data_IF_942865398626
#
_entry.id   IF_942865398626
#
_cell.length_a   1.000
_cell.length_b   1.000
_cell.length_c   1.000
_cell.angle_alpha   90.00
_cell.angle_beta   90.00
_cell.angle_gamma   90.00
#
_symmetry.space_group_name_H-M   'P 1'
#
loop_
_entity.id
_entity.type
_entity.pdbx_description
1 polymer ?
#
# COMPACT_ATOMS: atom_id res chain seq x y z
N UNK A 1 -76.95 -3.52 8.06
CA UNK A 1 -75.99 -4.45 6.69
C UNK A 1 -75.90 -3.44 5.74
N UNK A 2 -74.21 -3.66 5.51
CA UNK A 2 -73.66 -2.38 4.90
C UNK A 2 -73.93 -2.98 3.55
N UNK A 3 -74.07 -2.56 2.28
CA UNK A 3 -73.91 -2.35 0.77
C UNK A 3 -72.74 -3.16 0.08
N UNK A 4 -72.66 -4.00 -1.06
CA UNK A 4 -71.44 -3.93 -2.26
C UNK A 4 -72.27 -3.41 -3.06
N UNK A 5 -71.36 -3.38 -4.01
CA UNK A 5 -71.59 -3.05 -5.59
C UNK A 5 -71.95 -1.78 -6.08
N UNK A 6 -71.41 -0.87 -7.36
CA UNK A 6 -70.75 -1.18 -8.35
C UNK A 6 -69.46 -0.23 -9.02
N UNK A 7 -68.42 -0.46 -8.71
CA UNK A 7 -67.41 0.81 -9.59
C UNK A 7 -67.75 0.61 -10.86
N UNK A 8 -67.46 1.49 -12.50
CA UNK A 8 -67.08 1.26 -13.36
C UNK A 8 -66.23 1.02 -14.01
N UNK A 9 -65.95 0.10 -14.74
CA UNK A 9 -64.80 -0.32 -15.98
C UNK A 9 -64.57 1.20 -16.46
N UNK A 10 -63.23 1.09 -16.73
CA UNK A 10 -62.43 1.65 -17.97
C UNK A 10 -61.39 1.28 -18.23
N UNK A 11 -61.53 0.42 -19.13
CA UNK A 11 -60.14 0.48 -20.71
C UNK A 11 -59.50 1.49 -20.98
N UNK A 12 -58.09 1.37 -20.69
CA UNK A 12 -57.64 2.16 -21.20
C UNK A 12 -56.03 1.16 -21.74
N UNK A 13 -55.24 1.53 -23.22
CA UNK A 13 -54.67 0.48 -23.83
C UNK A 13 -53.04 0.89 -23.36
N UNK A 14 -52.62 -0.08 -23.61
CA UNK A 14 -51.07 -0.36 -23.48
C UNK A 14 -50.23 0.04 -24.56
N UNK A 15 -48.91 1.01 -24.07
CA UNK A 15 -47.75 1.08 -24.67
C UNK A 15 -46.39 0.85 -23.95
N UNK A 16 -46.21 -0.37 -24.65
CA UNK A 16 -44.81 -0.96 -23.95
C UNK A 16 -43.55 -0.14 -24.82
N UNK A 17 -43.27 0.40 -23.97
CA UNK A 17 -41.70 1.26 -24.09
C UNK A 17 -40.85 0.23 -23.38
N UNK A 18 -40.16 -0.53 -24.18
CA UNK A 18 -38.93 -1.03 -24.03
C UNK A 18 -37.87 0.29 -24.01
N UNK A 19 -37.93 0.69 -22.41
CA UNK A 19 -36.48 1.56 -22.43
C UNK A 19 -35.74 0.24 -22.14
N UNK A 20 -34.48 0.43 -23.46
CA UNK A 20 -32.74 -0.01 -22.84
C UNK A 20 -32.40 0.85 -21.51
N UNK A 21 -32.14 -0.16 -20.57
CA UNK A 21 -31.79 0.70 -19.06
C UNK A 21 -30.21 0.39 -20.09
N UNK A 22 -30.05 1.46 -19.92
CA UNK A 22 -28.35 1.45 -20.12
C UNK A 22 -27.86 1.07 -19.13
N UNK A 23 -27.08 -0.09 -18.84
CA UNK A 23 -26.22 -0.31 -17.90
C UNK A 23 -24.71 0.40 -18.39
N UNK A 24 -24.87 2.06 -17.59
CA UNK A 24 -23.78 2.42 -17.07
C UNK A 24 -22.82 1.68 -16.16
N UNK A 25 -22.28 0.63 -17.25
CA UNK A 25 -20.53 0.40 -16.06
C UNK A 25 -19.61 1.55 -15.57
N UNK A 26 -20.11 2.10 -14.72
CA UNK A 26 -19.43 2.86 -14.26
C UNK A 26 -18.64 2.47 -13.05
N UNK A 27 -17.74 1.39 -12.99
CA UNK A 27 -16.35 0.97 -12.24
C UNK A 27 -15.67 2.56 -12.25
N UNK A 28 -15.49 3.30 -11.27
CA UNK A 28 -15.34 4.71 -11.31
C UNK A 28 -14.24 3.79 -10.04
N UNK A 29 -13.31 3.20 -10.13
CA UNK A 29 -11.84 2.77 -9.36
C UNK A 29 -11.74 4.17 -8.65
N UNK A 30 -12.43 4.96 -7.79
CA UNK A 30 -12.34 6.15 -6.68
C UNK A 30 -11.17 5.17 -6.17
N UNK A 31 -9.68 6.09 -6.68
CA UNK A 31 -8.69 5.38 -5.99
C UNK A 31 -8.65 6.13 -4.45
N UNK A 32 -8.59 5.79 -3.44
CA UNK A 32 -8.76 6.88 -2.19
C UNK A 32 -7.48 7.25 -2.10
N UNK A 33 -7.70 8.91 -1.91
CA UNK A 33 -6.19 10.01 -1.45
C UNK A 33 -4.99 9.14 -0.85
N UNK A 34 -4.10 9.31 -1.61
CA UNK A 34 -2.90 8.78 -0.28
C UNK A 34 -2.83 9.93 1.41
N UNK A 35 -2.65 8.63 2.42
CA UNK A 35 -2.63 9.51 3.66
C UNK A 35 -1.26 10.19 3.89
N UNK A 36 -1.54 11.09 4.16
CA UNK A 36 -0.08 11.97 4.22
C UNK A 36 0.29 12.35 5.73
N UNK A 37 1.64 11.91 6.11
CA UNK A 37 1.86 11.76 7.89
C UNK A 37 2.87 12.86 7.17
N UNK A 38 3.54 13.48 8.55
CA UNK A 38 4.63 14.24 8.98
C UNK A 38 5.62 13.81 9.75
N UNK A 39 6.55 13.48 10.02
CA UNK A 39 7.25 13.07 11.45
C UNK A 39 8.32 14.00 11.35
N UNK A 40 8.70 14.33 12.43
CA UNK A 40 9.95 15.37 12.50
C UNK A 40 10.29 16.07 10.75
N UNK A 41 9.44 16.54 10.62
CA UNK A 41 9.67 17.68 9.39
C UNK A 41 9.42 16.66 8.18
N UNK A 42 9.66 15.58 8.51
CA UNK A 42 9.79 14.45 7.34
C UNK A 42 8.30 14.07 6.79
N UNK A 43 7.87 14.77 5.72
CA UNK A 43 6.63 14.24 4.85
C UNK A 43 6.81 12.97 4.39
N UNK A 44 5.60 12.27 4.30
CA UNK A 44 5.59 10.82 4.16
C UNK A 44 4.09 10.59 3.33
N UNK A 45 4.14 10.16 2.16
CA UNK A 45 2.63 10.01 1.53
C UNK A 45 2.48 8.18 1.33
N UNK A 46 1.10 8.04 2.14
CA UNK A 46 1.12 6.48 2.44
C UNK A 46 -0.05 6.30 0.91
N UNK A 47 -0.03 4.74 0.51
CA UNK A 47 -1.30 4.62 -0.64
C UNK A 47 -2.26 4.09 0.56
N UNK A 48 -3.44 4.69 0.64
CA UNK A 48 -4.77 4.76 1.61
C UNK A 48 -5.08 3.18 1.04
N UNK A 49 -4.80 2.65 0.48
CA UNK A 49 -5.58 0.63 0.01
C UNK A 49 -4.87 -0.03 0.73
N UNK A 50 -3.34 -0.43 0.73
CA UNK A 50 -2.28 -1.22 0.21
C UNK A 50 -1.15 -0.30 1.11
N UNK A 51 -1.11 0.61 1.99
CA UNK A 51 -0.47 1.01 3.05
C UNK A 51 1.37 1.26 2.46
N UNK A 52 1.26 1.05 1.31
CA UNK A 52 2.87 1.42 0.86
C UNK A 52 3.31 2.30 0.66
N UNK A 53 4.38 2.98 0.57
CA UNK A 53 5.35 4.45 0.75
C UNK A 53 5.37 4.61 -0.73
N UNK A 54 4.48 5.74 -1.09
CA UNK A 54 4.10 6.69 -2.12
C UNK A 54 5.37 7.44 -2.18
N UNK A 55 5.36 8.07 -1.23
CA UNK A 55 6.65 9.36 -1.32
C UNK A 55 6.93 9.55 0.20
N UNK A 56 8.19 10.31 -0.12
CA UNK A 56 9.43 10.64 1.06
C UNK A 56 9.57 12.33 0.61
N UNK A 57 9.57 13.31 1.48
CA UNK A 57 9.71 14.44 1.13
C UNK A 57 10.30 15.55 2.61
N UNK A 58 11.35 16.10 2.51
CA UNK A 58 12.04 16.58 3.44
C UNK A 58 12.42 18.50 3.24
N UNK A 59 12.07 19.12 3.94
CA UNK A 59 12.42 20.21 3.97
C UNK A 59 14.01 20.59 3.86
N UNK A 60 13.82 21.68 2.15
CA UNK A 60 15.71 21.48 2.08
C UNK A 60 15.89 21.03 0.78
N UNK A 61 15.72 19.21 0.89
CA UNK A 61 15.96 18.22 0.19
C UNK A 61 14.95 18.03 -0.96
N UNK A 62 13.67 18.26 -0.59
CA UNK A 62 12.63 18.47 -1.46
C UNK A 62 12.37 16.43 -1.49
N UNK A 63 11.71 16.32 -2.34
CA UNK A 63 11.60 14.46 -2.93
C UNK A 63 12.58 13.95 -2.84
N UNK A 64 12.45 12.78 -2.24
CA UNK A 64 13.61 11.91 -2.34
C UNK A 64 13.56 10.39 -2.30
N UNK A 65 12.14 10.41 -2.41
CA UNK A 65 11.37 9.35 -2.41
C UNK A 65 10.58 9.07 -3.68
N UNK A 66 10.04 8.49 -4.33
CA UNK A 66 8.68 8.72 -5.28
C UNK A 66 8.37 7.68 -6.22
N UNK A 67 7.63 6.83 -5.76
CA UNK A 67 6.68 5.55 -6.33
C UNK A 67 5.57 5.59 -7.21
N UNK A 68 5.62 5.14 -7.80
CA UNK A 68 3.91 4.73 -8.72
C UNK A 68 2.94 3.52 -7.84
N UNK A 69 1.76 3.53 -7.80
CA UNK A 69 1.60 2.45 -7.15
C UNK A 69 1.85 1.18 -7.29
N UNK A 70 2.05 0.62 -8.23
CA UNK A 70 2.58 -0.97 -8.55
C UNK A 70 4.02 -0.95 -7.91
N UNK A 71 4.93 -0.10 -7.91
CA UNK A 71 6.16 -0.01 -7.64
C UNK A 71 6.25 0.09 -6.04
N UNK A 72 5.26 1.08 -4.94
CA UNK A 72 5.27 1.79 -4.11
C UNK A 72 5.64 0.61 -2.96
N UNK A 73 6.32 0.19 -2.22
CA UNK A 73 6.74 -0.58 -1.46
C UNK A 73 7.04 -0.29 0.27
N UNK A 74 6.95 -0.80 1.18
CA UNK A 74 7.45 -0.75 2.89
C UNK A 74 7.79 -1.85 3.40
N UNK A 75 7.22 -3.44 2.83
CA UNK A 75 8.26 -4.43 3.39
C UNK A 75 7.73 -5.43 2.54
N UNK A 76 9.00 -6.02 1.80
CA UNK A 76 9.13 -7.22 1.10
C UNK A 76 9.47 -8.36 1.36
N UNK A 77 8.80 -9.87 1.68
CA UNK A 77 9.39 -11.02 1.83
C UNK A 77 9.64 -11.82 0.85
N UNK A 78 10.45 -12.76 0.89
CA UNK A 78 10.57 -13.65 0.09
C UNK A 78 9.73 -15.29 0.64
N UNK A 79 8.79 -15.29 0.26
CA UNK A 79 8.45 -16.49 0.85
C UNK A 79 8.61 -17.68 0.03
N UNK A 80 9.01 -18.81 0.69
CA UNK A 80 9.37 -20.12 -0.53
C UNK A 80 8.06 -20.79 -0.71
N UNK A 81 8.35 -21.32 -1.89
CA UNK A 81 7.90 -22.30 -2.61
C UNK A 81 8.53 -23.45 -3.33
N UNK A 82 8.27 -24.53 -3.75
CA UNK A 82 8.80 -25.15 -4.83
C UNK A 82 9.30 -24.92 -5.83
N UNK A 83 8.85 -23.68 -6.61
CA UNK A 83 9.93 -23.25 -7.54
C UNK A 83 10.81 -21.85 -7.86
N UNK A 84 11.30 -22.21 -8.74
CA UNK A 84 12.48 -21.52 -8.66
C UNK A 84 12.75 -19.90 -8.06
N UNK A 85 11.63 -19.33 -8.65
CA UNK A 85 11.53 -17.84 -8.30
C UNK A 85 10.56 -17.63 -6.90
N UNK A 86 11.06 -17.41 -6.34
CA UNK A 86 10.39 -16.71 -4.79
C UNK A 86 9.03 -16.27 -5.00
N UNK A 87 8.06 -16.38 -4.44
CA UNK A 87 7.19 -15.83 -3.90
C UNK A 87 7.17 -14.46 -3.39
N UNK A 88 6.57 -13.46 -4.07
CA UNK A 88 7.34 -11.98 -2.86
C UNK A 88 5.41 -12.05 -2.13
N UNK A 89 5.72 -11.86 -1.37
CA UNK A 89 4.62 -11.01 -0.24
C UNK A 89 5.20 -9.62 -0.01
N UNK A 90 4.16 -8.65 -0.14
CA UNK A 90 4.78 -7.49 0.30
C UNK A 90 3.46 -6.10 0.20
N UNK A 91 3.74 -5.42 0.54
CA UNK A 91 2.38 -4.08 0.84
C UNK A 91 2.13 -3.81 -0.46
N UNK A 92 2.89 -3.66 -1.88
CA UNK A 92 1.99 -3.35 -2.74
C UNK A 92 0.97 -4.16 -3.47
N UNK A 93 1.09 -5.40 -2.94
CA UNK A 93 0.67 -6.24 -3.76
C UNK A 93 -0.82 -6.50 -2.36
N UNK A 94 -0.57 -5.94 -1.76
CA UNK A 94 -1.23 -6.13 -0.17
C UNK A 94 -2.91 -5.09 -0.49
N UNK A 95 -3.89 -5.65 0.17
CA UNK A 95 -4.76 -5.12 0.26
C UNK A 95 -5.64 -4.40 1.82
N UNK A 96 -6.64 -3.84 1.93
CA UNK A 96 -7.21 -3.40 3.16
C UNK A 96 -5.74 -3.23 4.40
N UNK A 97 -5.02 -2.48 4.32
CA UNK A 97 -4.06 -2.04 5.30
C UNK A 97 -5.09 -1.21 6.21
N UNK A 98 -4.83 -1.53 7.28
CA UNK A 98 -5.33 -0.51 8.27
C UNK A 98 -3.91 0.42 8.37
N UNK A 99 -4.18 1.72 7.88
CA UNK A 99 -3.54 2.80 8.43
C UNK A 99 -3.58 3.61 9.85
N UNK A 100 -3.14 3.63 11.19
CA UNK A 100 -3.56 4.90 12.29
C UNK A 100 -2.95 5.64 12.17
N UNK A 101 -2.39 7.00 12.61
CA UNK A 101 -1.90 7.85 12.94
C UNK A 101 -2.38 8.70 14.11
N UNK A 102 -1.38 9.06 14.57
CA UNK A 102 -1.15 9.45 16.02
C UNK A 102 0.22 10.65 16.46
N UNK A 103 -0.02 10.87 17.27
CA UNK A 103 1.24 12.38 17.88
C UNK A 103 2.18 11.66 17.44
N UNK A 104 3.11 11.81 16.49
CA UNK A 104 4.22 11.74 16.21
C UNK A 104 4.74 10.23 15.82
N UNK A 105 3.32 9.78 15.46
CA UNK A 105 3.28 8.31 14.93
C UNK A 105 2.37 7.86 13.53
N UNK A 106 3.03 7.08 13.01
CA UNK A 106 2.02 6.25 12.09
C UNK A 106 2.33 4.67 12.20
N UNK A 107 1.28 4.07 12.06
CA UNK A 107 1.31 2.45 12.34
C UNK A 107 0.42 2.45 10.97
N UNK A 108 0.95 1.01 10.55
CA UNK A 108 0.32 0.41 9.23
C UNK A 108 0.21 -1.12 9.32
N UNK A 109 -0.64 -1.49 9.24
CA UNK A 109 -1.13 -3.16 9.91
C UNK A 109 -1.50 -3.90 8.84
N UNK A 110 -0.91 -4.89 7.78
CA UNK A 110 -1.73 -6.09 7.58
C UNK A 110 -1.61 -7.00 7.84
N UNK A 111 -3.18 -7.72 7.93
CA UNK A 111 -3.32 -9.01 8.88
C UNK A 111 -3.10 -9.83 7.56
N UNK A 112 -3.03 -10.11 6.68
CA UNK A 112 -2.63 -11.12 5.61
C UNK A 112 -1.61 -10.32 4.39
N UNK A 113 0.12 -10.05 3.99
CA UNK A 113 0.16 -9.84 2.95
C UNK A 113 0.07 -10.59 1.59
N UNK A 114 -0.61 -9.62 0.82
CA UNK A 114 -0.79 -9.97 -0.51
C UNK A 114 0.50 -10.77 -1.72
N UNK A 115 0.39 -10.95 -2.24
CA UNK A 115 1.14 -12.36 -3.49
C UNK A 115 1.52 -11.50 -4.43
N UNK A 116 2.68 -11.29 -4.99
CA UNK A 116 3.13 -11.04 -6.48
C UNK A 116 2.44 -11.70 -7.73
N UNK A 117 2.01 -12.78 -6.97
CA UNK A 117 0.96 -13.57 -8.46
C UNK A 117 -0.14 -14.28 -7.63
N UNK A 118 -0.93 -14.40 -8.34
CA UNK A 118 -1.92 -15.66 -7.62
C UNK A 118 -1.44 -17.09 -7.51
N UNK A 119 -1.62 -17.33 -6.38
CA UNK A 119 -1.33 -18.12 -5.24
C UNK A 119 -1.69 -18.18 -3.89
N UNK A 120 -2.02 -19.04 -3.50
CA UNK A 120 -2.56 -19.65 -2.04
C UNK A 120 -1.55 -19.96 -0.92
N UNK A 121 -1.05 -18.32 -0.37
CA UNK A 121 0.08 -19.08 0.59
C UNK A 121 -0.53 -19.90 1.80
N UNK A 122 0.18 -21.02 2.25
CA UNK A 122 -0.27 -21.92 3.41
C UNK A 122 -0.51 -20.66 4.41
N UNK A 123 -1.48 -20.75 5.03
CA UNK A 123 -1.39 -19.77 6.24
C UNK A 123 -1.20 -18.40 6.24
N UNK A 124 -1.46 -17.51 7.08
CA UNK A 124 -1.53 -16.31 7.07
C UNK A 124 0.46 -15.66 7.36
N UNK A 125 0.28 -14.49 6.43
CA UNK A 125 1.55 -13.58 6.58
C UNK A 125 1.18 -12.55 7.02
N UNK A 126 1.26 -11.62 8.26
CA UNK A 126 1.03 -10.86 9.09
C UNK A 126 2.22 -9.47 8.96
N UNK A 127 1.90 -8.77 9.05
CA UNK A 127 3.09 -7.78 9.29
C UNK A 127 2.04 -6.11 10.10
N UNK A 128 3.17 -5.63 10.69
CA UNK A 128 2.95 -4.30 11.52
C UNK A 128 4.55 -3.54 11.19
N UNK A 129 4.14 -2.16 10.30
CA UNK A 129 5.03 -1.56 10.45
C UNK A 129 5.19 0.09 11.24
N UNK A 130 5.61 0.55 12.10
CA UNK A 130 5.43 1.80 12.71
C UNK A 130 6.72 2.64 12.58
N UNK A 131 6.36 3.64 11.97
CA UNK A 131 7.28 4.64 12.05
C UNK A 131 6.89 6.41 12.88
N UNK A 132 7.66 6.24 13.77
CA UNK A 132 7.54 7.40 14.83
C UNK A 132 8.98 8.12 14.70
N UNK A 133 8.57 9.17 15.76
CA UNK A 133 9.68 10.41 16.01
C UNK A 133 10.26 9.84 16.65
N UNK A 134 11.86 10.08 16.62
CA UNK A 134 13.07 10.12 17.45
C UNK A 134 13.04 11.20 18.93
N UNK A 135 13.25 11.30 20.00
CA UNK A 135 13.62 12.34 20.66
C UNK A 135 14.20 13.02 20.99
N UNK A 136 15.37 13.23 19.50
CA UNK A 136 16.26 14.46 19.23
C UNK A 136 15.49 15.19 18.03
N UNK A 137 14.25 14.63 17.63
CA UNK A 137 13.61 15.96 17.02
C UNK A 137 13.77 16.04 15.51
N UNK A 138 14.67 14.98 15.02
CA UNK A 138 15.09 14.93 13.32
C UNK A 138 15.28 13.61 12.59
N UNK A 139 15.51 12.47 13.59
CA UNK A 139 15.48 11.65 13.34
C UNK A 139 13.44 10.72 13.42
N UNK A 140 13.47 9.74 12.51
CA UNK A 140 12.11 8.63 12.42
C UNK A 140 13.04 7.35 13.05
N UNK A 141 12.16 6.53 13.74
CA UNK A 141 12.61 5.44 13.88
C UNK A 141 11.20 4.20 13.37
N UNK A 142 12.07 3.17 12.20
CA UNK A 142 11.56 2.64 11.79
C UNK A 142 11.51 1.51 12.31
N UNK A 143 9.99 0.60 12.99
CA UNK A 143 10.32 -0.88 13.09
C UNK A 143 9.01 -1.86 12.31
N UNK A 144 9.58 -3.29 11.98
CA UNK A 144 8.41 -3.62 11.33
C UNK A 144 8.51 -5.41 12.51
N UNK A 145 7.34 -5.75 12.59
CA UNK A 145 6.90 -7.27 13.34
C UNK A 145 6.37 -8.06 11.96
N UNK A 146 7.05 -9.09 11.86
CA UNK A 146 6.43 -10.19 10.77
C UNK A 146 5.85 -10.73 11.62
N UNK A 147 4.62 -11.53 11.68
CA UNK A 147 4.12 -12.50 12.32
C UNK A 147 3.35 -13.92 11.29
N UNK A 148 4.31 -15.02 11.15
CA UNK A 148 4.54 -16.08 10.61
C UNK A 148 3.41 -17.09 10.84
N UNK A 149 1.94 -17.13 10.26
CA UNK A 149 1.06 -18.63 10.45
C UNK A 149 1.36 -19.39 9.49
N UNK A 150 2.18 -19.06 8.55
CA UNK A 150 2.78 -19.94 7.67
C UNK A 150 3.43 -21.43 8.47
N UNK A 151 3.13 -22.58 7.95
CA UNK A 151 4.23 -23.67 7.64
C UNK A 151 5.82 -23.74 7.57
N UNK A 152 5.77 -22.51 6.79
CA UNK A 152 6.63 -22.59 5.71
C UNK A 152 8.06 -21.04 6.75
N UNK A 153 9.13 -21.60 6.47
CA UNK A 153 10.00 -20.79 7.13
C UNK A 153 10.34 -19.52 6.17
N UNK A 154 9.90 -18.17 6.63
CA UNK A 154 10.03 -17.16 5.83
C UNK A 154 11.97 -16.79 6.00
N UNK A 155 12.60 -16.99 4.87
CA UNK A 155 14.04 -16.42 5.02
C UNK A 155 14.55 -15.05 5.04
N UNK A 156 13.98 -14.54 4.14
CA UNK A 156 14.29 -12.83 3.53
C UNK A 156 13.10 -12.07 3.87
N UNK A 157 13.45 -10.79 4.37
CA UNK A 157 12.28 -9.85 4.73
C UNK A 157 13.51 -8.56 4.18
N UNK A 158 12.75 -8.02 3.40
CA UNK A 158 13.56 -6.54 3.10
C UNK A 158 12.61 -5.29 3.82
N UNK A 159 12.98 -4.70 4.99
CA UNK A 159 12.93 -3.57 5.27
C UNK A 159 13.58 -2.78 5.96
N UNK A 160 13.48 -1.53 5.71
CA UNK A 160 12.73 -0.76 4.86
C UNK A 160 12.60 -0.92 3.07
N UNK A 161 11.58 -1.04 2.47
CA UNK A 161 11.50 -1.26 1.28
C UNK A 161 11.42 -0.11 0.48
N UNK A 162 12.56 1.12 0.28
CA UNK A 162 12.39 2.21 -0.07
C UNK A 162 12.71 1.82 -1.37
N UNK A 163 11.83 1.26 -2.25
CA UNK A 163 11.21 1.43 -3.84
C UNK A 163 11.01 3.17 -3.93
N UNK A 164 12.25 3.30 -5.54
CA UNK A 164 11.75 4.71 -5.84
C UNK A 164 12.53 5.95 -4.97
N UNK A 165 13.81 5.75 -4.94
CA UNK A 165 14.76 6.66 -4.10
C UNK A 165 15.61 6.99 -5.32
N UNK A 166 15.29 8.68 -5.07
CA UNK A 166 16.10 9.69 -5.70
C UNK A 166 17.30 9.79 -5.32
N UNK A 167 18.11 10.12 -6.60
CA UNK A 167 19.27 10.31 -6.66
C UNK A 167 19.50 11.86 -5.59
N UNK A 168 18.88 12.28 -5.23
CA UNK A 168 18.47 13.76 -4.40
C UNK A 168 19.69 15.26 -4.11
N UNK A 169 20.19 14.16 -3.60
CA UNK A 169 22.02 15.10 -3.76
C UNK A 169 22.40 14.78 -5.06
N UNK A 170 22.21 14.05 -6.30
CA UNK A 170 22.94 13.77 -7.20
C UNK A 170 23.41 12.36 -7.43
N UNK A 171 23.73 11.19 -8.71
CA UNK A 171 24.19 10.44 -8.24
C UNK A 171 25.42 9.88 -7.31
N UNK A 172 26.78 10.43 -7.10
CA UNK A 172 27.74 10.90 -6.91
C UNK A 172 27.72 11.13 -5.44
N UNK A 173 26.79 11.69 -4.85
CA UNK A 173 26.81 12.11 -3.53
C UNK A 173 25.64 11.93 -2.65
N UNK A 174 24.78 10.88 -3.20
CA UNK A 174 23.49 10.27 -2.43
C UNK A 174 24.19 9.43 -1.79
N UNK A 175 24.74 9.27 -0.83
CA UNK A 175 25.28 7.75 0.37
C UNK A 175 24.26 7.23 1.23
N UNK A 176 23.92 6.03 1.46
CA UNK A 176 23.19 4.97 2.08
C UNK A 176 24.51 4.74 3.17
N UNK A 177 23.88 5.01 4.38
CA UNK A 177 24.48 4.91 5.29
C UNK A 177 24.19 4.05 6.39
N UNK A 178 24.94 2.73 6.60
CA UNK A 178 24.57 1.59 7.49
C UNK A 178 25.73 1.67 8.65
N UNK A 179 25.48 1.16 9.71
CA UNK A 179 26.16 0.58 10.93
C UNK A 179 27.78 0.18 10.49
N UNK A 180 28.46 1.28 10.25
CA UNK A 180 30.13 0.62 9.59
C UNK A 180 30.42 0.46 7.87
N UNK A 181 29.31 0.98 7.38
CA UNK A 181 29.32 0.66 5.79
C UNK A 181 28.41 2.44 5.13
N UNK A 182 29.27 2.71 3.89
CA UNK A 182 28.63 3.61 3.23
C UNK A 182 29.07 3.25 1.44
N UNK A 183 27.49 3.25 0.90
CA UNK A 183 27.21 2.83 -0.24
C UNK A 183 26.90 3.99 -1.11
N UNK A 184 27.53 4.06 -2.46
CA UNK A 184 26.71 5.37 -3.33
C UNK A 184 25.95 4.62 -4.08
N UNK A 185 24.57 4.50 -3.75
CA UNK A 185 23.50 3.53 -4.84
C UNK A 185 22.96 3.66 -6.43
N UNK A 186 23.50 5.01 -6.18
CA UNK A 186 23.03 5.31 -7.74
C UNK A 186 24.56 5.18 -8.44
N UNK A 187 25.21 5.21 -8.28
CA UNK A 187 27.14 5.26 -8.97
C UNK A 187 27.31 3.67 -8.79
N UNK A 188 26.74 2.89 -7.85
CA UNK A 188 27.33 1.48 -7.82
C UNK A 188 26.57 0.78 -8.67
N UNK A 189 25.24 0.89 -8.41
CA UNK A 189 24.21 0.09 -8.81
C UNK A 189 24.16 0.19 -10.54
N UNK A 190 24.38 1.31 -10.93
CA UNK A 190 24.50 1.74 -12.45
C UNK A 190 25.37 1.03 -13.31
N UNK A 191 26.24 -0.21 -12.81
CA UNK A 191 27.25 -0.86 -13.91
C UNK A 191 26.78 -2.33 -13.83
N UNK A 192 25.64 -3.11 -13.18
CA UNK A 192 25.50 -4.13 -12.51
C UNK A 192 24.25 -4.41 -14.56
#
# INVERSE_FOLDING_TARGET
MKKHSLGPCLFVVSMLTLGVNDFAAGSLDSKADPIRVDLNGLTLSLDSETGSLLQMEYPGVGKFLEATPDKASLIDLAFPIPEFEPLRLASRFSRGAVIRTGDGEVTVDWSELGASRDFEVPGEVAATVRLREATDGRSIILSCTVTNHSPNPIRQVLFPDFMGLLPFAGDQATEFRSGGCLLKPFEELRTS
#
